data_IF_951641543300
#
_entry.id   IF_951641543300
#
_cell.length_a   1.000
_cell.length_b   1.000
_cell.length_c   1.000
_cell.angle_alpha   90.00
_cell.angle_beta   90.00
_cell.angle_gamma   90.00
#
_symmetry.space_group_name_H-M   'P 1'
#
loop_
_entity.id
_entity.type
_entity.pdbx_description
1 polymer ?
#
# COMPACT_ATOMS: atom_id res chain seq x y z
N UNK A 1 -37.30 -5.94 5.36
CA UNK A 1 -35.82 -5.74 5.52
C UNK A 1 -34.87 -6.20 4.35
N UNK A 2 -34.45 -5.14 3.63
CA UNK A 2 -33.74 -5.56 2.44
C UNK A 2 -31.84 -5.31 2.82
N UNK A 3 -31.19 -6.79 3.35
CA UNK A 3 -29.80 -6.50 3.81
C UNK A 3 -29.19 -6.70 2.68
N UNK A 4 -28.68 -5.61 2.17
CA UNK A 4 -27.98 -5.57 0.84
C UNK A 4 -26.77 -6.11 1.89
N UNK A 5 -26.47 -7.89 1.49
CA UNK A 5 -25.17 -8.36 2.02
C UNK A 5 -24.28 -7.58 0.63
N UNK A 6 -23.28 -6.35 1.36
CA UNK A 6 -22.12 -6.14 0.49
C UNK A 6 -21.16 -7.48 0.25
N UNK A 7 -21.20 -8.10 -0.93
CA UNK A 7 -20.11 -8.97 -1.30
C UNK A 7 -18.79 -8.39 -0.83
N UNK A 8 -17.71 -9.41 0.27
CA UNK A 8 -16.57 -8.94 0.34
C UNK A 8 -15.37 -9.00 -0.96
N UNK A 9 -14.92 -8.17 -1.30
CA UNK A 9 -14.12 -8.10 -2.59
C UNK A 9 -13.72 -8.98 -2.85
N UNK A 10 -13.65 -10.30 -2.43
CA UNK A 10 -13.25 -11.76 -2.55
C UNK A 10 -14.16 -12.36 -2.92
N UNK A 11 -15.27 -12.63 -2.72
CA UNK A 11 -16.40 -12.48 -3.84
C UNK A 11 -17.17 -12.36 -4.97
N UNK A 12 -16.80 -11.29 -4.83
CA UNK A 12 -16.42 -10.46 -6.69
C UNK A 12 -15.47 -11.74 -7.77
N UNK A 13 -14.55 -12.06 -6.93
CA UNK A 13 -13.58 -12.71 -7.47
C UNK A 13 -14.13 -13.68 -8.44
N UNK A 14 -14.58 -14.75 -7.45
CA UNK A 14 -15.51 -15.92 -8.08
C UNK A 14 -16.33 -16.18 -9.16
N UNK A 15 -17.24 -14.70 -8.83
CA UNK A 15 -18.74 -14.69 -9.73
C UNK A 15 -18.16 -14.24 -10.82
N UNK A 16 -16.91 -13.09 -11.12
CA UNK A 16 -16.54 -12.59 -12.25
C UNK A 16 -15.66 -13.70 -13.24
N UNK A 17 -15.14 -14.90 -12.50
CA UNK A 17 -14.02 -15.96 -13.22
C UNK A 17 -15.18 -16.95 -14.19
N UNK A 18 -14.08 -17.31 -14.76
CA UNK A 18 -15.15 -18.47 -15.17
C UNK A 18 -14.05 -19.73 -15.01
N UNK A 19 -14.44 -20.89 -14.83
CA UNK A 19 -13.54 -21.89 -14.38
C UNK A 19 -14.10 -23.52 -15.59
N UNK A 20 -13.31 -24.37 -16.10
CA UNK A 20 -12.76 -25.55 -16.39
C UNK A 20 -13.36 -25.95 -15.26
N UNK A 21 -14.24 -27.14 -15.67
CA UNK A 21 -14.27 -28.49 -14.70
C UNK A 21 -14.37 -29.76 -15.48
N UNK A 22 -13.69 -30.83 -14.70
CA UNK A 22 -13.26 -32.16 -15.56
C UNK A 22 -14.32 -32.98 -14.83
N UNK A 23 -15.14 -33.46 -15.62
CA UNK A 23 -16.22 -34.85 -15.11
C UNK A 23 -15.45 -35.93 -14.86
N UNK A 24 -15.44 -36.11 -13.47
CA UNK A 24 -14.57 -37.54 -13.49
C UNK A 24 -14.74 -38.83 -14.07
N UNK A 25 -16.42 -39.13 -14.36
CA UNK A 25 -16.71 -40.01 -15.24
C UNK A 25 -16.54 -40.26 -16.30
N UNK A 26 -16.69 -39.15 -17.47
CA UNK A 26 -16.64 -39.17 -18.99
C UNK A 26 -15.44 -38.39 -18.95
N UNK A 27 -14.31 -38.09 -18.03
CA UNK A 27 -13.30 -37.21 -18.29
C UNK A 27 -13.26 -36.13 -19.74
N UNK A 28 -14.52 -35.51 -19.81
CA UNK A 28 -14.43 -34.41 -20.43
C UNK A 28 -14.62 -33.23 -19.50
N UNK A 29 -14.32 -31.90 -20.21
CA UNK A 29 -14.61 -30.47 -19.57
C UNK A 29 -15.23 -30.19 -19.70
N UNK A 30 -16.20 -29.32 -19.06
CA UNK A 30 -17.02 -27.91 -18.88
C UNK A 30 -16.40 -27.05 -18.19
N UNK A 31 -17.31 -25.48 -18.87
CA UNK A 31 -17.08 -24.10 -18.06
C UNK A 31 -17.97 -24.17 -17.24
N UNK A 32 -18.04 -23.18 -16.08
CA UNK A 32 -18.82 -22.99 -15.19
C UNK A 32 -18.58 -21.53 -14.65
N UNK A 33 -19.68 -20.44 -14.51
CA UNK A 33 -19.21 -19.34 -13.79
C UNK A 33 -20.32 -19.38 -12.96
N UNK A 34 -19.93 -18.01 -12.02
CA UNK A 34 -21.14 -17.76 -10.90
C UNK A 34 -20.60 -18.49 -9.58
N UNK A 35 -19.49 -19.04 -9.48
CA UNK A 35 -19.62 -19.87 -7.97
C UNK A 35 -19.81 -19.38 -6.84
N UNK A 36 -20.01 -19.70 -5.78
CA UNK A 36 -19.88 -18.40 -4.40
C UNK A 36 -19.10 -19.39 -3.49
N UNK A 37 -18.59 -18.64 -2.65
CA UNK A 37 -18.35 -19.22 -1.54
C UNK A 37 -19.09 -20.00 -0.28
N UNK A 38 -18.35 -21.07 0.72
CA UNK A 38 -19.31 -21.88 1.12
C UNK A 38 -21.14 -22.45 0.78
N UNK A 39 -21.41 -22.51 -0.13
CA UNK A 39 -22.39 -23.16 -0.97
C UNK A 39 -22.00 -24.26 -1.96
N UNK A 40 -22.50 -25.11 -2.16
CA UNK A 40 -22.64 -26.11 -3.09
C UNK A 40 -23.26 -26.34 -4.14
N UNK A 41 -22.33 -25.66 -5.46
CA UNK A 41 -22.58 -25.83 -6.64
C UNK A 41 -22.68 -27.62 -7.46
N UNK A 42 -24.21 -27.43 -7.62
CA UNK A 42 -24.38 -29.08 -8.24
C UNK A 42 -25.12 -28.85 -9.29
N UNK A 43 -24.49 -29.70 -9.92
CA UNK A 43 -25.41 -29.91 -12.08
C UNK A 43 -25.09 -31.30 -12.65
N UNK A 44 -25.63 -31.31 -13.13
CA UNK A 44 -25.53 -33.11 -13.90
C UNK A 44 -24.28 -32.58 -15.08
N UNK A 45 -23.56 -33.49 -15.32
CA UNK A 45 -22.28 -33.43 -16.55
C UNK A 45 -23.18 -33.45 -17.68
N UNK A 46 -22.87 -32.21 -18.59
CA UNK A 46 -23.64 -32.37 -19.75
C UNK A 46 -23.41 -33.49 -20.81
N UNK A 47 -22.63 -34.56 -20.51
CA UNK A 47 -22.36 -35.50 -21.47
C UNK A 47 -22.82 -36.96 -21.04
N UNK A 48 -22.54 -36.81 -19.80
CA UNK A 48 -22.85 -38.32 -19.22
C UNK A 48 -24.15 -38.31 -18.21
N UNK A 49 -24.44 -36.76 -17.80
CA UNK A 49 -25.59 -36.81 -16.73
C UNK A 49 -25.33 -37.10 -15.65
N UNK A 50 -23.72 -37.73 -15.29
CA UNK A 50 -23.57 -37.94 -13.67
C UNK A 50 -23.45 -36.39 -12.82
N UNK A 51 -24.73 -36.79 -11.87
CA UNK A 51 -24.30 -35.54 -10.50
C UNK A 51 -23.17 -34.81 -10.29
N UNK A 52 -22.51 -33.76 -10.87
CA UNK A 52 -21.17 -32.45 -10.46
C UNK A 52 -21.55 -31.88 -9.23
N UNK A 53 -20.69 -31.94 -8.32
CA UNK A 53 -20.82 -30.84 -7.09
C UNK A 53 -19.68 -30.39 -6.56
N UNK A 54 -19.36 -29.21 -6.48
CA UNK A 54 -17.87 -28.47 -6.53
C UNK A 54 -18.61 -27.50 -5.01
N UNK A 55 -17.42 -27.37 -4.35
CA UNK A 55 -17.39 -26.21 -2.80
C UNK A 55 -16.31 -25.69 -2.81
N UNK A 56 -16.71 -24.25 -2.56
CA UNK A 56 -15.34 -23.20 -2.26
C UNK A 56 -15.61 -22.65 -1.11
N UNK A 57 -13.94 -23.55 -0.16
CA UNK A 57 -14.55 -22.92 1.13
C UNK A 57 -13.61 -21.00 1.21
N UNK A 58 -12.54 -21.29 0.55
CA UNK A 58 -11.60 -20.07 0.22
C UNK A 58 -10.79 -20.03 -0.71
N UNK A 59 -10.24 -18.89 -1.45
CA UNK A 59 -9.62 -19.04 -2.46
C UNK A 59 -8.04 -18.24 -2.18
N UNK A 60 -7.25 -18.59 -2.48
CA UNK A 60 -5.86 -17.85 -2.29
C UNK A 60 -5.23 -17.89 -3.33
N UNK A 61 -4.67 -16.28 -3.25
CA UNK A 61 -3.90 -15.91 -4.40
C UNK A 61 -2.86 -16.23 -4.45
N UNK A 62 -2.19 -16.96 -5.25
CA UNK A 62 -0.54 -17.30 -5.42
C UNK A 62 0.23 -17.18 -6.69
N UNK A 63 1.11 -16.32 -6.18
CA UNK A 63 1.66 -15.43 -7.45
C UNK A 63 2.26 -16.68 -8.12
N UNK A 64 1.72 -17.17 -9.40
CA UNK A 64 2.53 -18.30 -9.91
C UNK A 64 3.41 -17.30 -11.23
N UNK A 65 4.88 -17.27 -10.89
CA UNK A 65 5.67 -16.55 -11.88
C UNK A 65 5.81 -17.47 -13.40
N UNK A 66 5.33 -16.02 -14.62
CA UNK A 66 5.29 -16.94 -15.32
C UNK A 66 6.61 -17.75 -15.89
N UNK A 67 6.35 -18.58 -16.61
CA UNK A 67 7.66 -19.39 -17.17
C UNK A 67 8.07 -18.72 -18.56
N UNK A 68 9.32 -18.26 -18.38
CA UNK A 68 10.09 -17.47 -19.32
C UNK A 68 10.25 -18.69 -20.23
N UNK A 69 9.82 -19.01 -21.35
CA UNK A 69 10.08 -19.65 -22.72
C UNK A 69 11.81 -18.92 -22.87
N UNK A 70 12.38 -20.29 -22.42
CA UNK A 70 13.93 -19.50 -22.90
C UNK A 70 14.40 -18.87 -23.90
N UNK A 71 15.64 -18.05 -22.81
CA UNK A 71 16.89 -18.05 -23.75
C UNK A 71 17.74 -18.07 -22.93
N UNK A 72 18.63 -18.57 -23.00
CA UNK A 72 19.94 -18.21 -22.13
C UNK A 72 20.57 -17.94 -21.14
N UNK A 73 20.41 -18.42 -19.96
CA UNK A 73 21.59 -18.32 -18.78
C UNK A 73 21.75 -17.16 -17.62
N UNK A 74 20.71 -16.49 -17.77
CA UNK A 74 20.65 -15.92 -16.01
C UNK A 74 19.21 -16.21 -15.50
N UNK A 75 19.50 -17.06 -14.28
CA UNK A 75 18.01 -17.15 -13.41
C UNK A 75 17.78 -15.91 -13.27
N UNK A 76 16.37 -15.63 -13.66
CA UNK A 76 16.15 -14.47 -13.32
C UNK A 76 15.71 -14.24 -12.12
N UNK A 77 16.62 -13.45 -11.26
CA UNK A 77 16.79 -13.30 -9.75
C UNK A 77 15.39 -12.23 -9.69
N UNK A 78 14.16 -13.06 -8.96
CA UNK A 78 13.49 -12.33 -8.41
C UNK A 78 14.18 -11.30 -7.28
N UNK A 79 14.00 -10.14 -7.57
CA UNK A 79 14.74 -8.90 -7.07
C UNK A 79 14.74 -9.10 -5.64
N UNK A 80 15.67 -9.83 -5.20
CA UNK A 80 15.16 -10.24 -3.46
C UNK A 80 14.89 -8.37 -2.66
N UNK A 81 14.12 -8.20 -2.37
CA UNK A 81 13.35 -6.90 -2.49
C UNK A 81 14.18 -6.15 -1.60
N UNK A 82 15.08 -5.42 -2.04
CA UNK A 82 15.98 -5.00 -1.14
C UNK A 82 15.52 -4.31 0.08
N UNK A 83 15.83 -4.90 1.45
CA UNK A 83 15.50 -4.63 2.87
C UNK A 83 16.89 -3.52 3.53
N UNK A 84 16.26 -2.37 3.11
CA UNK A 84 17.10 -1.28 3.70
C UNK A 84 16.97 -1.80 5.15
N UNK A 85 18.37 -2.40 5.89
CA UNK A 85 18.30 -2.13 7.36
C UNK A 85 17.71 -1.23 8.37
N UNK A 86 18.05 0.58 7.49
CA UNK A 86 17.07 1.49 8.28
C UNK A 86 15.16 1.16 8.30
N UNK A 87 15.00 0.32 7.29
CA UNK A 87 13.64 0.79 6.89
C UNK A 87 13.24 -0.86 8.56
N UNK A 88 12.94 -0.16 9.34
CA UNK A 88 12.07 -1.11 10.53
C UNK A 88 10.82 -0.70 11.19
N UNK A 89 9.86 -1.55 10.66
CA UNK A 89 7.95 -0.88 10.94
C UNK A 89 8.36 -0.82 12.65
N UNK A 90 7.23 0.09 12.54
CA UNK A 90 6.91 0.95 13.82
C UNK A 90 8.02 2.15 14.28
N UNK A 91 9.20 2.57 13.29
CA UNK A 91 10.37 3.13 13.85
C UNK A 91 10.24 3.98 12.77
N UNK A 92 10.60 5.26 13.50
CA UNK A 92 11.44 6.47 12.01
C UNK A 92 12.08 6.25 11.42
N UNK A 93 12.08 6.48 10.42
CA UNK A 93 13.17 6.78 9.42
C UNK A 93 14.22 7.78 9.79
N UNK A 94 15.63 7.64 9.45
CA UNK A 94 16.51 8.91 9.89
C UNK A 94 15.94 9.99 9.17
N UNK A 95 16.48 11.47 9.88
CA UNK A 95 15.47 12.36 9.69
C UNK A 95 14.29 12.28 9.17
N UNK A 96 12.91 11.71 9.88
CA UNK A 96 11.91 11.02 8.94
C UNK A 96 11.66 11.11 7.71
N UNK A 97 12.66 10.33 7.34
CA UNK A 97 12.75 10.76 6.00
C UNK A 97 12.89 11.70 5.11
N UNK A 98 13.26 12.26 5.37
CA UNK A 98 13.42 13.74 4.95
C UNK A 98 15.12 13.75 3.85
N UNK A 99 15.19 14.69 3.02
CA UNK A 99 16.70 14.50 2.23
C UNK A 99 16.87 15.85 1.92
N UNK A 100 18.12 15.87 1.37
CA UNK A 100 18.72 17.41 1.13
C UNK A 100 18.06 17.85 0.14
N UNK A 101 17.31 17.27 -0.96
CA UNK A 101 16.29 17.92 -1.72
C UNK A 101 15.16 18.18 -1.58
N UNK A 102 14.27 17.69 -0.27
CA UNK A 102 13.12 17.77 -0.46
C UNK A 102 12.70 17.49 1.47
N UNK A 103 13.44 18.87 2.07
CA UNK A 103 13.50 18.66 3.23
C UNK A 103 11.89 18.65 3.76
N UNK A 104 10.50 18.91 3.42
CA UNK A 104 9.05 18.80 3.84
C UNK A 104 8.70 17.57 2.84
N UNK A 105 9.52 16.61 2.67
CA UNK A 105 9.13 15.13 2.22
C UNK A 105 9.31 14.45 3.10
N UNK A 106 8.42 13.31 3.33
CA UNK A 106 8.66 12.64 5.14
C UNK A 106 8.94 10.86 4.42
N UNK A 107 8.64 10.97 3.18
CA UNK A 107 8.49 9.95 2.53
C UNK A 107 9.24 9.37 1.66
N UNK A 108 9.82 7.83 1.80
CA UNK A 108 10.94 7.17 0.78
C UNK A 108 10.07 6.41 -0.07
N UNK A 109 10.29 6.47 -1.51
CA UNK A 109 10.32 6.12 -2.32
C UNK A 109 10.86 4.60 -2.90
N UNK A 110 9.99 3.66 -3.00
CA UNK A 110 10.66 1.89 -3.31
C UNK A 110 10.86 1.93 -4.86
N UNK A 111 11.04 2.11 -5.33
CA UNK A 111 11.60 1.91 -6.92
C UNK A 111 11.52 0.36 -7.96
N UNK A 112 10.53 0.38 -8.85
CA UNK A 112 10.60 -1.17 -9.02
C UNK A 112 11.74 -1.22 -9.71
N UNK A 113 12.42 -0.32 -10.42
CA UNK A 113 13.72 -0.92 -11.36
C UNK A 113 14.91 -1.38 -10.72
N UNK A 114 15.00 -1.16 -9.64
CA UNK A 114 16.23 -1.81 -8.82
C UNK A 114 15.61 -2.39 -7.59
N UNK A 115 14.31 -2.09 -6.89
CA UNK A 115 13.68 -2.36 -5.76
C UNK A 115 14.04 -1.89 -4.56
N UNK A 116 15.13 -1.02 -4.25
CA UNK A 116 15.66 -0.28 -3.21
C UNK A 116 14.42 1.18 -3.26
N UNK A 117 14.90 1.94 -1.72
CA UNK A 117 14.00 2.79 -1.40
C UNK A 117 14.68 3.97 -1.15
N UNK A 118 14.52 4.92 -1.77
CA UNK A 118 15.32 6.25 -1.68
C UNK A 118 14.54 7.68 -1.03
N UNK A 119 14.33 8.74 -0.54
CA UNK A 119 13.86 9.79 -0.03
C UNK A 119 13.02 10.65 -1.12
N UNK A 120 13.46 10.47 -2.61
CA UNK A 120 13.11 10.95 -3.84
C UNK A 120 14.17 10.41 -5.07
N UNK A 121 13.40 11.10 -5.93
CA UNK A 121 14.08 10.53 -7.41
C UNK A 121 15.39 10.79 -7.36
N UNK A 122 15.83 12.38 -7.37
CA UNK A 122 17.17 12.65 -7.21
C UNK A 122 17.98 12.11 -6.24
N UNK A 123 17.58 11.49 -5.36
CA UNK A 123 18.75 10.65 -4.36
C UNK A 123 18.75 8.86 -4.88
N UNK A 124 18.34 8.80 -5.82
CA UNK A 124 18.11 7.76 -6.62
C UNK A 124 18.95 7.68 -7.81
N UNK A 125 19.08 8.96 -8.35
CA UNK A 125 19.94 8.92 -9.67
C UNK A 125 21.08 9.73 -9.35
N UNK A 126 21.58 9.94 -8.17
CA UNK A 126 23.26 9.92 -7.76
C UNK A 126 23.70 9.03 -7.32
N UNK A 127 23.00 7.65 -7.05
CA UNK A 127 23.44 6.63 -6.06
C UNK A 127 23.64 5.59 -7.10
N UNK A 128 22.90 5.62 -8.44
CA UNK A 128 22.27 4.88 -9.05
C UNK A 128 22.68 4.82 -10.68
N UNK A 129 23.43 3.91 -11.48
CA UNK A 129 24.16 4.33 -12.35
C UNK A 129 22.73 4.12 -13.74
N UNK A 130 21.69 3.86 -13.51
CA UNK A 130 20.21 3.90 -14.30
C UNK A 130 19.06 4.48 -14.34
N UNK A 131 18.05 4.15 -15.60
CA UNK A 131 17.27 5.39 -15.69
C UNK A 131 16.21 5.03 -14.38
N UNK A 132 15.48 5.80 -13.97
CA UNK A 132 14.50 5.50 -12.75
C UNK A 132 13.30 5.50 -13.59
N UNK A 133 12.55 4.28 -13.24
CA UNK A 133 11.00 3.54 -13.30
C UNK A 133 10.13 4.66 -11.84
N UNK A 134 8.86 4.98 -12.16
CA UNK A 134 8.41 5.50 -11.42
C UNK A 134 7.50 4.89 -9.94
N UNK A 135 8.07 5.29 -8.96
CA UNK A 135 7.32 4.40 -7.69
C UNK A 135 5.74 3.97 -7.81
N UNK A 136 5.61 2.92 -7.49
CA UNK A 136 4.07 2.57 -7.21
C UNK A 136 4.63 2.13 -5.93
N UNK A 137 5.15 2.08 -4.60
CA UNK A 137 4.71 2.45 -3.38
C UNK A 137 5.78 3.58 -2.50
N UNK A 138 5.59 3.50 -1.08
CA UNK A 138 6.12 4.34 -0.71
C UNK A 138 6.27 3.63 0.84
N UNK A 139 7.40 4.48 1.43
CA UNK A 139 7.21 4.23 2.65
C UNK A 139 7.01 5.50 3.91
N UNK A 140 6.54 4.89 4.59
CA UNK A 140 6.49 6.13 6.04
C UNK A 140 7.56 6.72 6.57
N UNK A 141 8.14 7.78 6.44
CA UNK A 141 9.11 8.24 7.36
C UNK A 141 8.85 8.09 8.87
N UNK A 142 7.58 8.17 9.37
CA UNK A 142 7.22 8.67 11.01
C UNK A 142 7.50 7.03 11.37
N UNK A 143 7.09 5.94 10.57
CA UNK A 143 6.33 4.62 11.35
C UNK A 143 7.12 3.13 10.37
N UNK A 144 8.00 4.05 9.55
CA UNK A 144 8.52 3.00 8.22
C UNK A 144 7.28 1.74 7.80
N UNK A 145 6.04 2.39 7.52
CA UNK A 145 4.89 1.78 7.47
C UNK A 145 5.30 1.51 5.62
N UNK A 146 5.35 0.33 4.83
CA UNK A 146 5.74 0.81 3.50
C UNK A 146 3.72 0.68 2.96
N UNK A 147 3.43 1.36 1.97
CA UNK A 147 1.85 1.55 1.81
C UNK A 147 1.85 2.23 -0.07
N UNK A 148 0.97 1.89 -0.52
CA UNK A 148 0.93 1.94 -2.02
C UNK A 148 0.96 3.49 -2.38
N UNK A 149 1.66 3.78 -3.54
CA UNK A 149 2.14 5.58 -3.35
C UNK A 149 0.36 5.92 -3.35
N UNK A 150 0.22 7.15 -3.03
CA UNK A 150 -0.76 8.15 -2.89
C UNK A 150 -0.38 9.57 -2.24
N UNK A 151 -0.27 10.47 -3.27
CA UNK A 151 0.12 12.05 -3.00
C UNK A 151 -0.99 12.59 -1.62
N UNK A 152 -0.71 12.89 -1.02
CA UNK A 152 -1.81 14.10 -0.10
C UNK A 152 -2.75 12.92 0.73
N UNK A 153 -2.64 11.74 0.81
CA UNK A 153 -3.54 10.96 1.81
C UNK A 153 -2.00 10.51 3.16
N UNK A 154 -2.96 10.72 4.76
CA UNK A 154 -2.22 10.09 5.29
C UNK A 154 -1.51 8.61 5.34
N UNK A 155 -0.80 8.53 6.43
CA UNK A 155 -0.03 7.42 6.31
C UNK A 155 -1.30 6.32 7.24
N UNK A 156 -1.35 5.48 6.50
CA UNK A 156 -2.45 3.62 6.76
C UNK A 156 -1.74 3.47 8.09
N UNK A 157 -0.93 3.67 8.70
CA UNK A 157 -0.08 3.20 9.77
C UNK A 157 -0.76 4.34 11.05
N UNK A 158 -0.12 5.32 10.94
CA UNK A 158 0.36 6.29 12.09
C UNK A 158 -0.39 7.68 12.06
N UNK A 159 -1.00 7.31 10.68
CA UNK A 159 -1.97 8.98 10.45
C UNK A 159 -1.41 9.93 9.69
N UNK A 160 -0.03 9.91 10.19
CA UNK A 160 0.71 11.14 9.73
C UNK A 160 0.99 11.31 7.96
N UNK A 161 0.90 13.05 8.12
CA UNK A 161 1.42 13.51 6.85
C UNK A 161 2.77 13.33 6.00
N UNK A 162 2.71 12.42 4.97
CA UNK A 162 4.21 12.19 4.75
C UNK A 162 4.79 13.64 3.69
N UNK A 163 3.95 14.61 3.25
CA UNK A 163 4.16 15.51 2.07
C UNK A 163 3.36 16.60 2.59
N UNK A 164 3.88 17.85 2.21
CA UNK A 164 2.64 19.14 2.92
C UNK A 164 1.62 19.14 2.48
N UNK A 165 0.52 19.06 3.80
CA UNK A 165 -0.82 19.36 3.57
C UNK A 165 -1.10 20.33 3.18
N UNK A 166 -1.76 20.36 2.00
CA UNK A 166 -2.67 21.31 0.97
C UNK A 166 -3.59 22.49 2.26
N UNK A 167 -4.09 21.85 3.76
CA UNK A 167 -4.97 22.02 3.89
C UNK A 167 -5.44 22.98 5.01
N UNK A 168 -3.70 23.27 5.29
CA UNK A 168 -4.10 24.45 6.15
C UNK A 168 -2.60 25.37 6.00
N UNK A 169 -2.49 26.89 5.67
CA UNK A 169 -1.88 28.10 5.38
C UNK A 169 -1.93 28.28 7.11
N UNK A 170 -2.76 28.15 7.80
CA UNK A 170 -2.82 28.66 9.20
C UNK A 170 -2.49 27.55 10.31
N UNK A 171 -2.23 25.87 10.01
CA UNK A 171 -2.21 24.92 11.04
C UNK A 171 -0.31 24.44 10.73
N UNK A 172 0.67 23.92 11.78
CA UNK A 172 1.47 23.13 11.16
C UNK A 172 0.99 21.69 10.69
N UNK A 173 0.60 22.00 9.20
CA UNK A 173 0.98 20.78 8.63
C UNK A 173 0.12 19.54 9.04
N UNK A 174 -0.77 19.75 10.28
CA UNK A 174 -1.37 18.64 10.66
C UNK A 174 -0.88 18.30 12.10
N UNK A 175 0.19 19.02 12.47
CA UNK A 175 0.44 18.53 14.02
C UNK A 175 -0.28 19.39 15.00
N UNK A 176 -1.62 19.85 15.05
CA UNK A 176 -2.59 20.82 15.95
C UNK A 176 -1.95 21.82 16.29
N UNK A 177 -0.60 22.20 16.19
CA UNK A 177 -0.73 23.44 16.55
C UNK A 177 -0.19 24.79 15.28
N UNK A 178 -1.27 26.10 15.83
CA UNK A 178 -1.43 27.15 14.77
C UNK A 178 0.04 27.66 14.33
N UNK A 179 0.64 27.98 13.23
CA UNK A 179 1.51 28.62 13.18
C UNK A 179 1.36 30.06 12.83
N UNK A 180 1.49 30.60 14.15
CA UNK A 180 2.08 32.04 14.19
C UNK A 180 2.67 33.38 12.79
N UNK A 181 3.36 32.29 12.85
CA UNK A 181 4.25 33.11 11.13
C UNK A 181 3.82 33.44 10.14
N UNK A 182 3.10 32.19 9.71
CA UNK A 182 1.91 32.22 8.60
C UNK A 182 0.51 33.10 8.65
N UNK A 183 0.34 33.02 10.30
CA UNK A 183 -1.00 33.84 10.42
C UNK A 183 -0.98 35.51 10.18
N UNK A 184 -1.86 36.03 9.53
CA UNK A 184 -1.98 37.43 8.99
C UNK A 184 -1.69 38.20 10.68
N UNK A 185 -1.53 39.37 10.67
CA UNK A 185 -1.28 40.24 11.50
C UNK A 185 -2.41 40.86 12.26
N UNK A 186 -3.63 41.19 11.78
CA UNK A 186 -4.98 41.22 11.50
C UNK A 186 -5.96 40.03 12.81
N UNK A 187 -4.98 38.68 12.73
CA UNK A 187 -5.53 37.64 12.79
C UNK A 187 -6.17 37.71 14.28
N UNK A 188 -7.00 37.88 14.90
CA UNK A 188 -7.08 37.77 16.66
C UNK A 188 -6.87 36.91 17.36
N UNK A 189 -6.66 35.74 16.81
CA UNK A 189 -6.18 34.36 17.38
C UNK A 189 -4.71 34.28 17.30
N UNK A 190 -3.55 35.25 16.42
CA UNK A 190 -2.27 35.33 16.62
C UNK A 190 -1.32 35.47 17.77
N UNK A 191 -2.28 36.38 18.65
CA UNK A 191 -2.05 36.99 20.37
C UNK A 191 -2.05 36.22 21.06
N UNK A 192 -3.59 35.37 21.03
CA UNK A 192 -4.24 34.79 22.05
C UNK A 192 -3.25 34.16 22.71
N UNK A 193 -3.09 33.91 24.25
CA UNK A 193 -2.12 33.13 24.74
C UNK A 193 -0.96 33.16 25.24
N UNK A 194 -0.09 34.56 24.09
CA UNK A 194 1.50 35.05 24.33
C UNK A 194 1.61 35.48 26.06
N UNK A 195 0.63 35.57 26.84
CA UNK A 195 0.98 36.06 27.98
C UNK A 195 1.25 34.20 29.03
N UNK A 196 0.82 33.66 28.81
CA UNK A 196 0.65 32.26 29.48
C UNK A 196 2.06 32.26 30.32
N UNK A 197 2.33 31.98 31.33
CA UNK A 197 3.36 31.57 32.24
C UNK A 197 3.59 29.96 32.08
N UNK A 198 4.57 29.80 31.55
CA UNK A 198 4.78 28.01 31.58
C UNK A 198 6.03 27.71 32.52
N UNK A 199 5.48 26.81 33.53
CA UNK A 199 5.95 26.35 34.66
C UNK A 199 7.02 25.66 33.89
N UNK A 200 8.59 25.55 34.55
CA UNK A 200 9.16 24.77 34.35
C UNK A 200 9.37 23.71 35.30
N UNK A 201 9.01 22.82 34.41
CA UNK A 201 8.98 21.10 34.96
C UNK A 201 10.44 21.13 34.75
N UNK A 202 11.23 20.61 35.75
CA UNK A 202 12.48 20.09 35.76
C UNK A 202 12.60 19.40 34.93
N UNK A 203 13.52 19.04 34.29
CA UNK A 203 14.25 17.56 33.29
C UNK A 203 15.18 16.50 34.36
N UNK A 204 15.23 15.56 34.97
CA UNK A 204 15.94 14.70 35.26
C UNK A 204 17.12 14.43 33.88
N UNK A 205 18.07 15.11 34.36
CA UNK A 205 19.87 14.55 33.73
C UNK A 205 19.60 13.09 34.26
#
# INVERSE_FOLDING_TARGET
LCTYIIPNPVDLVLQDSVFTVGCLNCNKEDTIQNLTYGQNWEQNCQHCHTKLSIFVEATRFQFIQPESRNQTGAAAQYTRRYRDPAVQQGKPLPDKGACRHFKQSHRWLRFPCCGRAYPCDVCHDEDQDHLMELATRMICGYCAKEQPYSSGKPCVGCGGMMTRAAFSSHWEGGQGCRNKVKMSRNDRQKYTNTCKTVAKKKTKD
#
